data_IF_506533106077
#
_entry.id   IF_506533106077
#
_cell.length_a   1.000
_cell.length_b   1.000
_cell.length_c   1.000
_cell.angle_alpha   90.00
_cell.angle_beta   90.00
_cell.angle_gamma   90.00
#
_symmetry.space_group_name_H-M   'P 1'
#
loop_
_entity.id
_entity.type
_entity.pdbx_description
1 polymer ?
#
# COMPACT_ATOMS: atom_id res chain seq x y z
N UNK A 1 16.33 -6.37 -48.94
CA UNK A 1 17.27 -5.97 -48.63
C UNK A 1 17.00 -4.74 -47.42
N UNK A 2 17.28 -5.50 -45.97
CA UNK A 2 17.09 -4.82 -45.03
C UNK A 2 17.41 -3.15 -44.58
N UNK A 3 16.88 -2.51 -44.72
CA UNK A 3 17.17 -0.74 -44.02
C UNK A 3 17.32 -0.80 -42.88
N UNK A 4 18.47 -0.69 -42.89
CA UNK A 4 19.21 -0.51 -41.49
C UNK A 4 18.69 0.34 -40.96
N UNK A 5 17.57 0.71 -39.97
CA UNK A 5 16.69 2.15 -38.89
C UNK A 5 18.14 1.99 -38.19
N UNK A 6 18.22 3.44 -38.97
CA UNK A 6 19.21 4.18 -37.84
C UNK A 6 18.67 4.81 -36.90
N UNK A 7 18.99 4.43 -35.95
CA UNK A 7 18.31 4.61 -34.65
C UNK A 7 19.32 6.01 -33.98
N UNK A 8 18.48 7.34 -33.70
CA UNK A 8 19.31 8.21 -33.86
C UNK A 8 19.49 8.03 -32.06
N UNK A 9 20.60 8.87 -31.65
CA UNK A 9 20.74 8.59 -30.50
C UNK A 9 19.25 9.36 -29.86
N UNK A 10 18.67 10.42 -29.93
CA UNK A 10 17.96 11.65 -29.45
C UNK A 10 16.79 10.09 -29.77
N UNK A 11 16.55 8.76 -30.52
CA UNK A 11 14.97 7.64 -30.10
C UNK A 11 15.57 6.75 -29.26
N UNK A 12 16.83 6.86 -28.94
CA UNK A 12 17.32 6.00 -27.74
C UNK A 12 17.06 6.17 -26.31
N UNK A 13 17.80 7.67 -26.04
CA UNK A 13 17.57 8.24 -25.01
C UNK A 13 15.85 8.02 -24.90
N UNK A 14 14.79 8.71 -25.53
CA UNK A 14 13.45 8.75 -25.62
C UNK A 14 13.15 7.30 -25.11
N UNK A 15 13.80 6.09 -25.66
CA UNK A 15 13.11 4.50 -25.62
C UNK A 15 13.63 4.69 -24.11
N UNK A 16 15.09 4.68 -23.78
CA UNK A 16 15.51 4.35 -22.34
C UNK A 16 14.78 5.08 -21.17
N UNK A 17 14.26 6.54 -21.62
CA UNK A 17 13.81 7.18 -20.55
C UNK A 17 12.29 7.04 -20.14
N UNK A 18 11.50 6.43 -21.36
CA UNK A 18 10.08 5.71 -21.03
C UNK A 18 10.46 4.41 -20.19
N UNK A 19 11.19 3.77 -20.46
CA UNK A 19 11.64 2.41 -20.12
C UNK A 19 11.92 2.23 -18.74
N UNK A 20 12.37 3.90 -17.98
CA UNK A 20 13.34 3.80 -16.99
C UNK A 20 11.90 4.42 -15.89
N UNK A 21 11.33 5.08 -16.97
CA UNK A 21 9.91 5.87 -16.03
C UNK A 21 9.00 4.80 -15.65
N UNK A 22 8.65 4.01 -16.68
CA UNK A 22 7.60 2.70 -16.56
C UNK A 22 8.49 1.87 -15.26
N UNK A 23 9.52 1.34 -15.53
CA UNK A 23 10.18 0.71 -14.57
C UNK A 23 10.11 1.35 -13.13
N UNK A 24 10.02 2.38 -13.02
CA UNK A 24 10.48 3.22 -11.67
C UNK A 24 8.86 3.35 -11.12
N UNK A 25 8.16 3.80 -12.04
CA UNK A 25 6.64 3.78 -11.66
C UNK A 25 5.51 2.40 -11.29
N UNK A 26 5.83 1.78 -11.71
CA UNK A 26 5.85 -0.02 -11.23
C UNK A 26 6.74 -0.24 -10.17
N UNK A 27 7.73 -0.26 -9.94
CA UNK A 27 8.07 -0.71 -9.13
C UNK A 27 7.65 0.38 -7.76
N UNK A 28 7.58 1.90 -7.88
CA UNK A 28 7.57 2.87 -6.86
C UNK A 28 5.43 1.87 -6.27
N UNK A 29 4.74 1.58 -7.78
CA UNK A 29 3.17 1.43 -7.32
C UNK A 29 2.97 0.06 -6.62
N UNK A 30 4.21 -0.96 -6.84
CA UNK A 30 3.93 -2.11 -6.03
C UNK A 30 4.44 -1.90 -4.73
N UNK A 31 5.39 -1.38 -4.41
CA UNK A 31 5.89 -1.24 -3.20
C UNK A 31 5.20 -0.89 -2.39
N UNK A 32 4.17 0.48 -2.73
CA UNK A 32 3.40 1.50 -2.39
C UNK A 32 1.85 0.04 -1.61
N UNK A 33 1.22 -0.44 -3.14
CA UNK A 33 0.51 -1.16 -2.62
C UNK A 33 0.38 -2.26 -1.52
N UNK A 34 1.61 -3.15 -1.91
CA UNK A 34 2.02 -4.03 -0.55
C UNK A 34 2.58 -3.49 0.84
N UNK A 35 3.09 -2.70 0.99
CA UNK A 35 3.17 -1.66 2.10
C UNK A 35 1.17 -1.29 2.89
N UNK A 36 0.87 -0.79 2.04
CA UNK A 36 -0.69 -0.40 2.28
C UNK A 36 -1.34 -1.80 2.63
N UNK A 37 -1.66 -2.55 1.98
CA UNK A 37 -2.26 -3.91 1.97
C UNK A 37 -1.34 -4.55 3.55
N UNK A 38 -0.56 -4.80 3.86
CA UNK A 38 -0.19 -5.31 4.61
C UNK A 38 -0.54 -4.83 5.85
N UNK A 39 0.05 -3.54 5.90
CA UNK A 39 -0.74 -2.61 6.97
C UNK A 39 -2.33 -2.69 6.99
N UNK A 40 -3.27 -2.72 6.26
CA UNK A 40 -4.51 -3.13 6.33
C UNK A 40 -5.03 -4.71 6.91
N UNK A 41 -4.36 -5.41 6.57
CA UNK A 41 -4.68 -6.55 7.37
C UNK A 41 -4.18 -6.71 8.61
N UNK A 42 -2.99 -6.19 8.84
CA UNK A 42 -2.76 -6.16 10.38
C UNK A 42 -3.58 -5.44 11.18
N UNK A 43 -4.41 -4.10 10.75
CA UNK A 43 -5.50 -3.56 11.43
C UNK A 43 -6.27 -4.16 11.54
N UNK A 44 -6.85 -5.14 10.44
CA UNK A 44 -8.30 -6.21 10.49
C UNK A 44 -7.89 -7.24 11.56
N UNK A 45 -6.75 -7.79 11.40
CA UNK A 45 -6.64 -8.75 12.39
C UNK A 45 -6.74 -8.06 14.14
N UNK A 46 -6.23 -6.79 14.05
CA UNK A 46 -5.76 -6.48 15.50
C UNK A 46 -7.68 -5.90 16.08
N UNK A 47 -7.89 -5.76 14.77
CA UNK A 47 -9.75 -4.89 15.43
C UNK A 47 -10.47 -6.88 15.46
N UNK A 48 -10.36 -7.49 14.69
CA UNK A 48 -11.13 -8.99 15.09
C UNK A 48 -10.43 -9.62 16.69
N UNK A 49 -9.47 -9.50 16.62
CA UNK A 49 -8.75 -10.23 17.74
C UNK A 49 -9.53 -9.77 19.11
N UNK A 50 -9.07 -8.15 19.01
CA UNK A 50 -9.64 -6.91 20.57
C UNK A 50 -10.54 -7.14 20.43
N UNK A 51 -11.35 -7.52 19.50
CA UNK A 51 -13.55 -7.41 19.86
C UNK A 51 -13.87 -8.52 20.35
N UNK A 52 -12.90 -10.08 19.97
CA UNK A 52 -13.36 -11.51 20.42
C UNK A 52 -12.50 -11.36 21.54
N UNK A 53 -11.01 -10.80 22.07
CA UNK A 53 -11.32 -10.58 23.36
C UNK A 53 -11.74 -9.76 24.22
N UNK A 54 -12.58 -8.91 24.06
CA UNK A 54 -13.43 -7.89 24.99
C UNK A 54 -12.75 -6.95 24.93
N UNK A 55 -11.89 -6.29 24.04
CA UNK A 55 -10.66 -5.21 24.24
C UNK A 55 -11.91 -3.94 24.23
N UNK A 56 -11.28 -2.62 24.88
CA UNK A 56 -12.03 -1.85 24.35
C UNK A 56 -11.26 -0.89 22.98
N UNK A 57 -11.88 -0.19 22.55
CA UNK A 57 -11.41 0.49 21.31
C UNK A 57 -10.29 1.10 21.75
N UNK A 58 -9.46 1.65 22.50
CA UNK A 58 -8.57 2.75 23.05
C UNK A 58 -7.39 1.96 22.90
N UNK A 59 -7.81 0.18 23.29
CA UNK A 59 -6.58 -1.15 23.34
C UNK A 59 -6.48 -1.13 22.04
N UNK A 60 -7.14 -1.42 21.65
CA UNK A 60 -7.36 -2.04 19.86
C UNK A 60 -6.54 -1.00 18.84
N UNK A 61 -6.61 0.74 19.41
CA UNK A 61 -6.22 1.47 18.36
C UNK A 61 -4.52 1.98 19.25
N UNK A 62 -4.42 1.25 19.97
CA UNK A 62 -3.16 1.27 20.69
C UNK A 62 -2.31 0.40 19.53
N UNK A 63 -2.89 -0.88 19.93
CA UNK A 63 -1.95 -2.01 19.12
C UNK A 63 -1.71 -1.99 17.35
N UNK A 64 -2.77 -1.05 16.55
CA UNK A 64 -2.76 -1.02 15.63
C UNK A 64 -1.84 -0.01 15.14
N UNK A 65 -1.34 1.19 16.16
CA UNK A 65 -0.40 1.92 15.85
C UNK A 65 1.21 1.74 16.24
N UNK A 66 0.92 0.53 17.32
CA UNK A 66 2.36 -0.04 17.62
C UNK A 66 2.78 -1.48 16.59
N UNK A 67 1.97 -1.95 15.58
CA UNK A 67 2.33 -2.96 15.60
C UNK A 67 1.55 -3.31 14.28
N UNK A 68 0.66 -2.48 13.79
CA UNK A 68 0.10 -1.88 11.74
C UNK A 68 1.53 -0.75 11.57
N UNK A 69 2.08 -0.09 12.78
CA UNK A 69 2.16 1.41 12.48
C UNK A 69 1.73 1.99 11.47
N UNK A 70 0.11 2.17 11.70
CA UNK A 70 -0.50 3.48 11.65
C UNK A 70 -0.67 4.62 12.43
N UNK A 71 -0.72 5.63 11.62
CA UNK A 71 -1.17 7.12 12.23
C UNK A 71 -2.58 6.82 13.19
N UNK A 72 -2.94 7.40 14.10
CA UNK A 72 -3.82 7.45 14.66
C UNK A 72 -5.14 7.51 14.37
N UNK A 73 -4.97 8.28 13.32
CA UNK A 73 -6.10 8.43 12.11
C UNK A 73 -6.90 8.09 11.72
N UNK A 74 -5.24 7.06 10.94
CA UNK A 74 -5.54 6.11 10.22
C UNK A 74 -6.27 4.69 11.00
N UNK A 75 -5.61 4.56 12.15
CA UNK A 75 -6.10 3.26 12.94
C UNK A 75 -7.79 3.84 13.22
N UNK A 76 -8.16 5.32 13.73
CA UNK A 76 -9.51 5.38 14.06
C UNK A 76 -10.55 5.26 12.99
N UNK A 77 -9.80 5.34 11.36
CA UNK A 77 -10.89 5.06 10.20
C UNK A 77 -11.23 3.77 9.79
N UNK A 78 -10.19 2.91 10.24
CA UNK A 78 -9.77 1.42 10.18
C UNK A 78 -11.34 0.78 11.17
N UNK A 79 -10.97 1.44 12.53
CA UNK A 79 -12.07 0.62 13.29
C UNK A 79 -13.12 1.29 13.41
N UNK A 80 -13.35 2.34 12.58
CA UNK A 80 -14.70 2.72 12.72
C UNK A 80 -15.21 1.96 11.54
N UNK A 81 -14.41 1.89 10.16
CA UNK A 81 -14.77 1.09 9.22
C UNK A 81 -15.16 -0.32 9.50
N UNK A 82 -14.48 -0.97 10.21
CA UNK A 82 -14.91 -2.14 10.32
C UNK A 82 -16.41 -2.30 11.87
N UNK A 83 -16.39 -1.26 12.42
CA UNK A 83 -17.60 -1.29 13.33
C UNK A 83 -18.78 -0.59 12.29
N UNK A 84 -19.28 -0.13 11.29
CA UNK A 84 -19.68 0.25 10.59
C UNK A 84 -20.27 -1.23 9.34
N UNK A 85 -19.44 -2.11 9.71
CA UNK A 85 -19.85 -3.44 8.79
C UNK A 85 -21.39 -3.97 9.09
N UNK A 86 -22.55 -4.10 8.25
CA UNK A 86 -23.54 -5.04 8.98
C UNK A 86 -23.20 -6.51 9.39
N UNK A 87 -23.28 -7.28 10.03
CA UNK A 87 -23.14 -8.51 10.14
C UNK A 87 -24.69 -9.07 9.43
#
# INVERSE_FOLDING_TARGET
MGGTVIETESERLRREGIKQGIRQGISQGISQGISQGISQGKAQLLIEMGKKEGLDDATILKRMQEWAGLSMEQAAAYLEQYTKQPV
#
